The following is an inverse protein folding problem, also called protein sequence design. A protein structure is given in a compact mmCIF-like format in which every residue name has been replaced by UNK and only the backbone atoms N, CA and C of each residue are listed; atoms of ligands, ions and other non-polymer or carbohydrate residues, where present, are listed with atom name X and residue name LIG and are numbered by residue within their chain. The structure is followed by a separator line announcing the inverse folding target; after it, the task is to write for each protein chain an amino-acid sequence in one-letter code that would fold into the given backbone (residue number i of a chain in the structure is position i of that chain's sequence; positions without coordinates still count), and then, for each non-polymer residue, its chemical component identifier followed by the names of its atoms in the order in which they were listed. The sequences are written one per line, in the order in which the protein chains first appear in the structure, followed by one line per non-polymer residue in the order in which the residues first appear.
data_IF_676705358548
#
_entry.id   IF_676705358548
#
_cell.length_a   1.000
_cell.length_b   1.000
_cell.length_c   1.000
_cell.angle_alpha   90.00
_cell.angle_beta   90.00
_cell.angle_gamma   90.00
#
_symmetry.space_group_name_H-M   'P 1'
#
loop_
_entity.id
_entity.type
_entity.pdbx_description
1 polymer ?
#
# COMPACT_ATOMS: atom_id res chain seq x y z
N UNK A 1 4.81 18.58 7.76
CA UNK A 1 4.25 17.98 8.88
C UNK A 1 4.57 16.67 8.40
N UNK A 2 5.80 15.79 9.07
CA UNK A 2 5.69 14.17 8.09
C UNK A 2 5.50 13.64 9.20
N UNK A 3 4.60 12.34 9.43
CA UNK A 3 4.05 11.23 10.24
C UNK A 3 3.17 10.19 10.03
N UNK A 4 3.48 9.40 10.60
CA UNK A 4 2.44 8.02 10.26
C UNK A 4 0.99 8.38 10.83
N UNK A 5 0.15 7.70 9.62
CA UNK A 5 -1.20 7.46 10.54
C UNK A 5 -1.76 6.41 10.49
N UNK A 6 -3.06 6.51 11.34
CA UNK A 6 -3.86 4.89 11.47
C UNK A 6 -5.17 5.08 11.33
N UNK A 7 -5.60 4.92 10.32
CA UNK A 7 -7.20 5.58 10.09
C UNK A 7 -8.53 4.10 10.64
N UNK A 8 -7.61 3.16 10.11
CA UNK A 8 -8.12 1.83 10.92
C UNK A 8 -8.95 0.86 9.60
N UNK A 9 -9.00 1.71 8.07
CA UNK A 9 -9.49 1.08 6.84
C UNK A 9 -8.59 0.95 6.23
N UNK A 10 -7.78 -0.53 5.80
CA UNK A 10 -7.01 -0.52 4.69
C UNK A 10 -7.49 -0.18 3.37
N UNK A 11 -8.78 -0.45 2.92
CA UNK A 11 -9.18 0.23 1.49
C UNK A 11 -9.16 1.60 1.16
N UNK A 12 -9.51 2.12 2.54
CA UNK A 12 -9.79 3.55 2.44
C UNK A 12 -7.95 4.29 2.18
N UNK A 13 -7.22 3.70 3.40
CA UNK A 13 -5.59 4.26 3.08
C UNK A 13 -4.89 3.80 1.77
N UNK A 14 -5.54 2.78 1.32
CA UNK A 14 -5.02 2.33 -0.10
C UNK A 14 -5.37 3.77 -1.36
N UNK A 15 -7.05 3.88 -0.54
CA UNK A 15 -7.74 5.29 -1.92
C UNK A 15 -7.13 6.21 -1.64
N UNK A 16 -6.48 6.49 -0.34
CA UNK A 16 -5.73 7.89 0.04
C UNK A 16 -4.42 7.61 -0.11
N UNK A 17 -3.75 6.79 -0.70
CA UNK A 17 -2.83 6.44 -1.63
C UNK A 17 -2.61 6.84 -3.09
N UNK A 18 -3.64 6.32 -3.70
CA UNK A 18 -4.04 6.60 -4.65
C UNK A 18 -4.16 8.04 -5.50
N UNK A 19 -5.06 8.99 -4.07
CA UNK A 19 -5.50 10.18 -4.45
C UNK A 19 -4.19 10.92 -4.07
N UNK A 20 -2.94 10.59 -3.49
CA UNK A 20 -1.80 11.05 -3.07
C UNK A 20 -2.25 11.93 -1.75
N UNK A 21 -2.82 11.72 -1.69
CA UNK A 21 -3.20 11.96 0.19
C UNK A 21 -1.96 11.50 1.66
N UNK A 22 -1.63 10.23 0.95
CA UNK A 22 -0.84 9.97 1.78
C UNK A 22 0.46 9.14 0.28
N UNK A 23 1.88 9.50 0.84
CA UNK A 23 2.57 9.26 -0.12
C UNK A 23 2.99 7.35 -0.37
N UNK A 24 2.52 6.53 1.08
CA UNK A 24 2.50 5.20 0.96
C UNK A 24 1.66 4.61 2.54
N UNK A 25 0.95 3.19 2.22
CA UNK A 25 0.51 2.61 2.71
C UNK A 25 1.12 0.83 3.05
N UNK A 26 1.45 0.56 4.23
CA UNK A 26 2.29 -0.84 4.56
C UNK A 26 1.14 -1.55 5.73
N UNK A 27 0.53 -3.17 5.83
CA UNK A 27 0.04 -3.64 6.95
C UNK A 27 -0.02 -4.92 6.46
N UNK A 28 0.03 -5.59 7.65
CA UNK A 28 0.22 -7.50 7.84
C UNK A 28 -0.98 -7.31 8.50
N UNK A 29 -1.83 -8.71 8.05
CA UNK A 29 -2.85 -9.78 8.73
C UNK A 29 -3.78 -9.16 7.97
N UNK A 30 -3.87 -8.80 6.72
CA UNK A 30 -5.27 -8.59 5.59
C UNK A 30 -5.24 -9.39 5.27
N UNK A 31 -6.94 -9.33 4.79
CA UNK A 31 -7.85 -10.62 4.10
C UNK A 31 -7.57 -10.03 2.88
N UNK A 32 -7.73 -10.46 1.48
CA UNK A 32 -8.07 -10.52 0.29
C UNK A 32 -9.19 -9.16 0.17
N UNK A 33 -9.89 -9.39 0.43
CA UNK A 33 -11.07 -8.01 0.41
C UNK A 33 -10.39 -6.68 1.16
N UNK A 34 -9.45 -6.75 1.92
CA UNK A 34 -9.51 -5.52 2.26
C UNK A 34 -8.29 -4.99 1.30
N UNK A 35 -7.97 -5.40 0.35
CA UNK A 35 -6.40 -5.23 -0.10
C UNK A 35 -6.73 -5.18 -2.34
N UNK A 36 -7.87 -6.03 -2.49
CA UNK A 36 -7.75 -6.21 -3.78
C UNK A 36 -8.45 -4.96 -4.67
N UNK A 37 -9.26 -4.03 -4.08
CA UNK A 37 -9.79 -3.10 -4.85
C UNK A 37 -9.24 -1.89 -5.03
N UNK A 38 -8.81 -1.67 -3.60
CA UNK A 38 -7.06 -0.83 -2.97
C UNK A 38 -6.09 -0.93 -4.03
N UNK A 39 -5.80 -1.92 -3.96
CA UNK A 39 -4.51 -2.29 -4.43
C UNK A 39 -4.82 -2.16 -6.38
N UNK A 40 -5.38 -2.60 -7.07
CA UNK A 40 -5.65 -2.35 -8.12
C UNK A 40 -5.94 -0.66 -8.63
N UNK A 41 -6.65 0.25 -7.81
CA UNK A 41 -6.85 1.45 -7.76
C UNK A 41 -5.45 2.32 -7.88
N UNK A 42 -4.57 1.46 -6.53
CA UNK A 42 -3.46 2.29 -6.50
C UNK A 42 -2.67 2.35 -8.40
N UNK A 43 -2.15 0.98 -8.95
CA UNK A 43 -1.68 0.69 -9.91
C UNK A 43 -2.38 1.40 -10.93
N UNK A 44 -3.75 1.77 -11.12
CA UNK A 44 -4.32 2.44 -12.06
C UNK A 44 -3.72 4.05 -11.49
N UNK A 45 -3.75 4.35 -10.71
CA UNK A 45 -3.42 5.82 -10.39
C UNK A 45 -1.55 5.93 -10.59
N UNK A 46 -1.40 5.56 -11.02
CA UNK A 46 0.47 5.38 -11.49
C UNK A 46 0.80 4.76 -10.02
N UNK A 47 0.35 4.34 -8.91
CA UNK A 47 1.52 3.89 -7.91
C UNK A 47 2.20 2.49 -7.82
N UNK A 48 2.73 1.67 -7.04
CA UNK A 48 2.88 0.87 -6.43
C UNK A 48 2.89 0.05 -5.70
N UNK A 49 2.28 -1.40 -5.79
CA UNK A 49 2.29 -2.46 -4.96
C UNK A 49 2.44 -3.33 -4.65
N UNK A 50 3.14 -3.84 -3.61
CA UNK A 50 4.21 -4.96 -3.45
C UNK A 50 4.16 -6.00 -2.49
N UNK A 51 4.83 -6.72 -2.01
CA UNK A 51 5.18 -7.82 -1.23
C UNK A 51 6.27 -6.39 -0.02
N UNK A 52 6.30 -7.17 1.56
CA UNK A 52 7.30 -5.99 1.97
C UNK A 52 8.75 -6.49 1.05
N UNK A 53 9.45 -7.74 1.16
CA UNK A 53 10.25 -8.05 0.55
C UNK A 53 10.79 -7.01 -1.04
N UNK A 54 9.95 -6.77 -1.31
CA UNK A 54 9.82 -5.85 -2.42
C UNK A 54 8.81 -7.01 -3.86
N UNK A 55 9.03 -7.96 -3.73
CA UNK A 55 8.45 -8.84 -4.63
C UNK A 55 7.19 -7.94 -4.84
N UNK A 56 6.62 -9.07 -6.54
CA UNK A 56 5.27 -8.69 -6.75
C UNK A 56 4.25 -8.87 -5.82
N UNK A 57 2.88 -8.26 -6.02
CA UNK A 57 1.85 -7.89 -5.04
C UNK A 57 1.22 -9.31 -4.96
N UNK A 58 0.76 -10.45 -4.22
CA UNK A 58 0.19 -11.35 -4.56
C UNK A 58 -1.07 -11.68 -2.97
N UNK A 59 -2.20 -11.05 -3.55
CA UNK A 59 -3.88 -10.92 -3.45
C UNK A 59 -3.77 -12.05 -1.91
N UNK A 60 -3.46 -13.22 -2.20
CA UNK A 60 -3.31 -14.23 -0.56
C UNK A 60 -2.43 -14.04 -0.09
N UNK A 61 -1.49 -12.76 0.08
CA UNK A 61 -0.28 -13.07 1.09
C UNK A 61 -1.23 -11.84 2.16
N UNK A 62 -1.05 -12.21 3.24
CA UNK A 62 -1.71 -11.17 4.50
C UNK A 62 -0.77 -10.03 4.50
N UNK A 63 0.15 -9.56 3.60
CA UNK A 63 0.58 -8.37 3.66
C UNK A 63 0.88 -7.51 2.49
N UNK A 64 0.94 -5.81 2.44
CA UNK A 64 0.56 -4.94 1.09
C UNK A 64 1.67 -3.62 1.48
N UNK A 65 2.65 -3.48 0.77
CA UNK A 65 3.31 -2.14 0.42
C UNK A 65 2.49 -1.39 -0.65
N UNK A 66 1.97 -0.11 -0.26
CA UNK A 66 1.30 0.24 -1.88
C UNK A 66 2.15 2.05 -1.51
N UNK A 67 2.50 2.07 -2.91
CA UNK A 67 3.22 4.08 -2.32
C UNK A 67 2.80 4.58 -3.72
N UNK A 68 3.13 5.68 -3.87
CA UNK A 68 3.24 6.89 -5.14
C UNK A 68 4.83 6.17 -6.00
N UNK A 69 4.95 5.20 -5.75
CA UNK A 69 6.43 5.01 -6.49
C UNK A 69 7.55 5.16 -6.57
N UNK A 70 7.71 6.68 -5.59
CA UNK A 70 8.74 6.92 -5.49
C UNK A 70 9.43 6.87 -4.37
N UNK A 71 8.58 6.60 -3.42
CA UNK A 71 9.11 6.12 -1.85
C UNK A 71 9.40 4.40 -1.94
N UNK A 72 8.62 3.45 -2.94
CA UNK A 72 8.53 2.56 -3.02
C UNK A 72 9.88 1.58 -2.36
N UNK A 73 11.11 1.75 -2.80
CA UNK A 73 12.05 1.09 -2.39
C UNK A 73 13.12 1.84 -1.26
N UNK A 74 12.70 2.60 -0.98
CA UNK A 74 13.24 3.11 0.70
C UNK A 74 12.32 2.48 1.75
N UNK A 75 10.84 2.40 1.10
CA UNK A 75 10.14 1.61 2.68
C UNK A 75 10.33 0.45 2.21
N UNK A 76 10.36 -0.23 1.08
CA UNK A 76 10.93 -2.22 1.54
C UNK A 76 11.96 -1.95 1.45
N UNK A 77 12.80 -1.25 1.69
CA UNK A 77 13.98 -1.33 2.44
C UNK A 77 14.16 -1.52 4.37
N UNK A 78 13.21 -0.61 4.69
CA UNK A 78 12.96 -0.29 6.13
C UNK A 78 11.70 -1.75 6.83
N UNK A 79 10.87 -2.02 5.87
CA UNK A 79 10.11 -3.23 6.64
C UNK A 79 10.58 -4.50 6.35
#
# INVERSE_FOLDING_TARGET
AQGVRRLGSAALDLCYVACGIFDGFWEQGLKPWDMAAGALIVQEAGGRVSLFNGSGFDLFKAEILATNNRLHDALSKLL
#
